data_IF_539237561624
#
_entry.id   IF_539237561624
#
_cell.length_a   1.000
_cell.length_b   1.000
_cell.length_c   1.000
_cell.angle_alpha   90.00
_cell.angle_beta   90.00
_cell.angle_gamma   90.00
#
_symmetry.space_group_name_H-M   'P 1'
#
loop_
_entity.id
_entity.type
_entity.pdbx_description
1 polymer ?
#
# COMPACT_ATOMS: atom_id res chain seq x y z
N UNK A 1 4.63 -11.40 3.76
CA UNK A 1 3.87 -10.39 4.65
C UNK A 1 3.48 -9.71 3.30
N UNK A 2 2.48 -8.71 2.77
CA UNK A 2 2.41 -8.12 2.44
C UNK A 2 2.40 -6.77 2.55
N UNK A 3 2.79 -6.15 1.66
CA UNK A 3 3.64 -4.63 1.97
C UNK A 3 3.64 -3.59 0.51
N UNK A 4 3.36 -2.44 0.97
CA UNK A 4 3.09 -1.55 -0.09
C UNK A 4 4.36 -1.20 -0.79
N UNK A 5 4.45 -1.15 -1.99
CA UNK A 5 5.78 -0.76 -2.95
C UNK A 5 4.87 0.30 -4.09
N UNK A 6 5.81 1.09 -3.95
CA UNK A 6 5.46 2.21 -5.16
C UNK A 6 6.33 2.57 -6.05
N UNK A 7 6.43 3.08 -7.89
CA UNK A 7 7.51 3.35 -8.47
C UNK A 7 6.61 4.55 -9.07
N UNK A 8 7.39 5.24 -9.91
CA UNK A 8 7.44 5.93 -10.85
C UNK A 8 6.78 5.65 -12.02
N UNK A 9 5.71 5.58 -12.97
CA UNK A 9 5.14 5.62 -13.82
C UNK A 9 5.32 6.27 -14.84
N UNK A 10 6.45 6.11 -16.02
CA UNK A 10 6.56 6.91 -17.64
C UNK A 10 5.21 7.04 -18.10
N UNK A 11 4.40 7.59 -18.55
CA UNK A 11 3.41 7.64 -19.16
C UNK A 11 3.19 8.82 -20.61
N UNK A 12 5.00 9.18 -20.93
CA UNK A 12 5.01 10.27 -21.99
C UNK A 12 4.67 9.60 -23.29
N UNK A 13 4.02 10.32 -24.32
CA UNK A 13 4.21 9.48 -25.71
C UNK A 13 2.94 8.42 -25.98
N UNK A 14 4.01 7.46 -26.92
CA UNK A 14 2.71 6.55 -27.18
C UNK A 14 2.66 5.60 -25.98
N UNK A 15 1.40 4.85 -25.81
CA UNK A 15 1.31 3.87 -25.20
C UNK A 15 2.21 2.34 -24.75
N UNK A 16 2.42 2.29 -26.18
CA UNK A 16 3.20 0.90 -25.94
C UNK A 16 5.08 1.74 -25.44
N UNK A 17 4.90 2.73 -25.40
CA UNK A 17 6.68 2.97 -24.64
C UNK A 17 5.93 3.41 -23.21
N UNK A 18 4.97 3.47 -22.47
CA UNK A 18 4.94 3.62 -21.24
C UNK A 18 5.48 2.85 -20.29
N UNK A 19 6.21 2.95 -19.48
CA UNK A 19 6.90 1.97 -18.45
C UNK A 19 7.44 2.31 -16.82
N UNK A 20 7.28 0.91 -15.97
CA UNK A 20 7.53 1.66 -14.84
C UNK A 20 9.03 1.64 -14.20
N UNK A 21 9.00 2.19 -14.04
CA UNK A 21 10.84 2.34 -13.01
C UNK A 21 10.73 1.45 -12.14
N UNK A 22 11.57 1.04 -11.43
CA UNK A 22 11.77 -0.09 -10.57
C UNK A 22 10.81 0.34 -9.50
N UNK A 23 10.31 0.06 -8.79
CA UNK A 23 9.55 -0.31 -7.46
C UNK A 23 10.37 -0.09 -6.17
N UNK A 24 9.87 0.36 -5.37
CA UNK A 24 11.06 0.30 -4.08
C UNK A 24 9.73 0.55 -2.99
N UNK A 25 9.79 -0.55 -1.91
CA UNK A 25 8.90 -0.32 -0.97
C UNK A 25 8.70 1.12 -0.11
N UNK A 26 7.65 1.14 0.14
CA UNK A 26 6.94 2.17 0.69
C UNK A 26 6.36 2.44 2.28
N UNK A 27 5.94 1.14 2.53
CA UNK A 27 5.29 0.72 4.08
C UNK A 27 5.25 -0.59 4.30
N UNK A 28 5.83 -0.87 5.22
CA UNK A 28 5.51 -2.54 5.97
C UNK A 28 4.84 -2.13 7.08
N UNK A 29 3.90 -3.57 7.81
CA UNK A 29 3.51 -3.25 9.42
C UNK A 29 4.71 -3.15 10.19
N UNK A 30 3.95 -2.28 10.84
CA UNK A 30 5.19 -1.22 11.77
C UNK A 30 3.91 -1.37 13.38
N UNK A 31 3.14 -1.09 13.48
CA UNK A 31 2.10 -1.66 14.47
C UNK A 31 1.29 -2.56 14.54
N UNK A 32 0.90 -2.42 15.97
CA UNK A 32 0.25 -3.76 16.11
C UNK A 32 -1.43 -3.92 15.85
N UNK A 33 -1.69 -2.65 15.07
CA UNK A 33 -3.02 -2.64 14.35
C UNK A 33 -2.39 -3.01 12.89
N UNK A 34 -1.89 -3.24 12.26
CA UNK A 34 -1.59 -3.45 11.09
C UNK A 34 -1.27 -4.94 11.13
N UNK A 35 -0.63 -5.28 12.28
CA UNK A 35 -0.66 -6.88 12.26
C UNK A 35 1.09 -7.57 12.34
N UNK A 36 1.83 -6.18 12.65
CA UNK A 36 3.57 -6.82 13.27
C UNK A 36 3.27 -7.67 13.91
N UNK A 37 2.40 -7.90 14.95
CA UNK A 37 2.86 -9.36 15.58
C UNK A 37 2.26 -10.78 15.27
N UNK A 38 1.76 -10.03 13.81
CA UNK A 38 1.04 -11.92 13.50
C UNK A 38 2.58 -12.39 12.12
N UNK A 39 2.59 -13.62 12.74
CA UNK A 39 4.14 -14.12 11.42
C UNK A 39 3.83 -13.85 9.93
N UNK A 40 5.00 -12.89 9.41
CA UNK A 40 5.30 -12.39 7.98
C UNK A 40 4.98 -13.67 6.89
N UNK A 41 3.71 -14.10 6.61
CA UNK A 41 3.66 -15.25 5.84
C UNK A 41 3.67 -14.59 4.39
N UNK A 42 3.40 -15.46 3.22
CA UNK A 42 3.46 -14.99 2.02
C UNK A 42 1.70 -14.64 1.83
N UNK A 43 1.22 -13.91 1.25
CA UNK A 43 -0.20 -13.37 0.93
C UNK A 43 -0.86 -14.49 0.17
N UNK A 44 -2.49 -14.84 0.35
CA UNK A 44 -2.40 -15.78 -0.30
C UNK A 44 -4.12 -14.72 -1.51
N UNK A 45 -4.29 -15.19 -2.60
CA UNK A 45 -5.33 -14.75 -2.97
C UNK A 45 -6.78 -14.59 -2.86
N UNK A 46 -7.21 -13.20 -2.48
CA UNK A 46 -8.36 -13.79 -2.11
C UNK A 46 -8.96 -12.74 -0.81
N UNK A 47 -10.26 -12.45 -0.30
CA UNK A 47 -10.45 -12.35 1.45
C UNK A 47 -9.82 -12.62 2.21
N UNK A 48 -9.64 -12.00 3.31
CA UNK A 48 -9.10 -12.32 4.24
C UNK A 48 -9.79 -12.18 5.55
N UNK A 49 -10.87 -13.12 6.85
CA UNK A 49 -11.20 -12.80 7.66
C UNK A 49 -10.58 -13.06 8.73
N UNK A 50 -9.49 -12.80 8.67
CA UNK A 50 -8.31 -13.24 9.91
C UNK A 50 -6.92 -12.18 10.08
N UNK A 51 -6.96 -11.57 10.88
CA UNK A 51 -6.21 -10.60 11.17
C UNK A 51 -4.12 -11.50 10.98
N UNK A 52 -3.61 -10.70 10.10
CA UNK A 52 -2.34 -11.14 9.47
C UNK A 52 -0.92 -9.94 9.19
N UNK A 53 -0.20 -10.41 8.89
CA UNK A 53 0.89 -9.02 8.87
C UNK A 53 0.95 -8.48 7.26
N UNK A 54 0.16 -8.41 7.10
CA UNK A 54 -0.13 -7.35 5.34
C UNK A 54 -1.15 -6.25 5.04
N UNK A 55 -0.51 -5.80 4.31
CA UNK A 55 -1.33 -4.32 4.15
C UNK A 55 -1.68 -4.45 2.85
N UNK A 56 -2.78 -3.72 2.65
CA UNK A 56 -3.31 -4.09 1.34
C UNK A 56 -4.44 -3.01 0.36
N UNK A 57 -4.29 -2.75 -0.74
CA UNK A 57 -5.32 -1.90 -1.26
C UNK A 57 -4.87 -0.69 -1.08
N UNK A 58 -3.98 0.09 -1.41
CA UNK A 58 -3.32 1.64 -1.19
C UNK A 58 -4.48 1.97 -2.30
N UNK A 59 -4.63 3.40 -1.92
CA UNK A 59 -5.59 4.50 -2.65
C UNK A 59 -5.20 5.62 -2.50
N UNK A 60 -5.09 6.65 -3.47
CA UNK A 60 -4.88 8.07 -2.90
C UNK A 60 -6.45 9.18 -3.00
N UNK A 61 -6.05 9.48 -1.74
CA UNK A 61 -7.16 10.55 -1.50
C UNK A 61 -6.52 11.78 -1.31
N UNK A 62 -7.13 12.91 -2.30
CA UNK A 62 -6.61 14.33 -1.62
C UNK A 62 -7.55 14.80 -0.72
N UNK A 63 -7.05 15.85 0.02
CA UNK A 63 -8.27 16.17 1.19
C UNK A 63 -8.26 17.87 0.59
N UNK A 64 -9.06 18.34 1.66
CA UNK A 64 -9.56 19.73 0.83
C UNK A 64 -8.34 20.73 0.84
N UNK A 65 -7.52 20.52 2.04
CA UNK A 65 -6.22 21.69 1.67
C UNK A 65 -5.14 20.95 1.00
N UNK A 66 -5.54 20.01 0.58
CA UNK A 66 -4.70 19.61 -0.62
C UNK A 66 -3.23 18.69 -0.30
N UNK A 67 -3.71 17.80 1.03
CA UNK A 67 -3.00 16.87 1.12
C UNK A 67 -2.88 15.84 0.76
N UNK A 68 -1.91 14.99 0.18
CA UNK A 68 -2.09 13.70 -0.12
C UNK A 68 -2.30 12.90 0.99
N UNK A 69 -2.68 11.47 0.83
CA UNK A 69 -3.04 10.88 2.06
C UNK A 69 -3.40 9.33 1.25
N UNK A 70 -2.86 8.23 1.90
CA UNK A 70 -2.89 7.04 1.22
C UNK A 70 -4.16 6.32 1.92
N UNK A 71 -5.78 5.88 2.18
CA UNK A 71 -6.12 4.95 2.91
C UNK A 71 -5.15 3.80 2.57
N UNK A 72 -5.72 2.40 3.39
CA UNK A 72 -4.35 1.18 2.76
C UNK A 72 -5.45 0.30 4.06
N UNK A 73 -6.06 -1.06 3.70
CA UNK A 73 -6.30 -2.11 4.69
C UNK A 73 -5.14 -2.35 5.57
N UNK A 74 -5.60 -2.85 7.16
CA UNK A 74 -4.34 -3.25 7.88
C UNK A 74 -4.61 -4.47 8.37
N UNK A 75 -3.56 -4.86 8.70
CA UNK A 75 -3.72 -6.38 9.19
C UNK A 75 -4.60 -7.67 8.58
N UNK A 76 -4.60 -7.44 7.00
CA UNK A 76 -5.61 -7.94 6.27
C UNK A 76 -6.42 -7.35 5.91
N UNK A 77 -7.54 -7.37 6.09
CA UNK A 77 -9.05 -6.60 5.94
C UNK A 77 -9.69 -6.58 7.01
N UNK A 78 -8.81 -6.07 8.11
CA UNK A 78 -9.16 -6.07 9.70
C UNK A 78 -9.68 -4.22 9.80
N UNK A 79 -9.39 -3.41 9.23
CA UNK A 79 -9.37 -2.25 9.38
C UNK A 79 -8.99 -1.32 7.97
N UNK A 80 -8.92 0.03 8.19
CA UNK A 80 -8.59 1.14 7.26
C UNK A 80 -7.25 1.72 8.27
N UNK A 81 -6.60 2.11 7.39
CA UNK A 81 -5.73 3.26 7.96
C UNK A 81 -5.70 3.95 7.01
N UNK A 82 -4.90 5.39 7.53
CA UNK A 82 -4.37 6.56 6.55
C UNK A 82 -2.79 6.86 6.68
N UNK A 83 -2.25 7.10 5.63
CA UNK A 83 -0.72 7.42 5.78
C UNK A 83 -0.66 8.85 5.00
N UNK A 84 -0.29 9.61 5.77
CA UNK A 84 0.41 10.99 4.68
C UNK A 84 1.10 10.57 3.47
N UNK A 85 0.99 10.82 2.45
CA UNK A 85 2.34 10.81 1.27
C UNK A 85 3.34 12.69 1.18
N UNK A 86 4.49 12.24 1.42
CA UNK A 86 5.17 13.30 1.22
C UNK A 86 5.95 12.67 -0.11
N UNK A 87 6.12 13.63 -1.58
CA UNK A 87 6.25 13.72 -2.66
C UNK A 87 8.30 12.93 -2.11
N UNK A 88 8.17 11.54 -3.16
CA UNK A 88 9.83 11.35 -2.84
C UNK A 88 10.26 11.48 -5.01
#
# INVERSE_FOLDING_TARGET
PEVIYGCEFLMDGDWSEWHAKPSKEVLRPAFVYEGIDYPPVPSKPGAIDVRVNQLRDPDILIDRDGDILMPYSVAGEAGIALARIAFI
#
